data_IF_136024481083
#
_entry.id   IF_136024481083
#
_cell.length_a   1.000
_cell.length_b   1.000
_cell.length_c   1.000
_cell.angle_alpha   90.00
_cell.angle_beta   90.00
_cell.angle_gamma   90.00
#
_symmetry.space_group_name_H-M   'P 1'
#
loop_
_entity.id
_entity.type
_entity.pdbx_description
1 polymer ?
#
# COMPACT_ATOMS: atom_id res chain seq x y z
N UNK A 1 15.50 6.02 -13.71
CA UNK A 1 14.19 4.70 -13.38
C UNK A 1 12.89 4.95 -14.15
N UNK A 2 12.10 3.81 -13.78
CA UNK A 2 10.75 4.18 -14.09
C UNK A 2 10.16 5.89 -13.31
N UNK A 3 9.23 6.29 -13.20
CA UNK A 3 8.49 7.58 -12.94
C UNK A 3 7.21 6.98 -11.55
N UNK A 4 8.00 6.50 -10.72
CA UNK A 4 7.17 5.91 -9.42
C UNK A 4 6.77 6.93 -8.62
N UNK A 5 5.59 7.01 -8.44
CA UNK A 5 4.45 7.71 -7.39
C UNK A 5 4.80 7.43 -6.10
N UNK A 6 4.41 7.73 -4.97
CA UNK A 6 4.13 7.36 -3.40
C UNK A 6 2.51 7.37 -3.77
N UNK A 7 2.40 6.20 -2.64
CA UNK A 7 0.39 5.75 -2.76
C UNK A 7 0.99 5.61 -1.27
N UNK A 8 -0.44 5.85 -0.82
CA UNK A 8 -0.91 5.43 1.04
C UNK A 8 -1.86 4.32 0.02
N UNK A 9 -1.70 3.08 0.77
CA UNK A 9 -2.89 2.37 0.80
C UNK A 9 -3.37 1.53 1.68
N UNK A 10 -4.56 1.93 1.94
CA UNK A 10 -5.48 1.58 3.09
C UNK A 10 -6.63 1.01 2.86
N UNK A 11 -6.97 -0.15 3.84
CA UNK A 11 -7.59 -0.91 3.49
C UNK A 11 -8.52 -1.62 5.13
N UNK A 12 -9.84 -1.67 4.89
CA UNK A 12 -11.04 -1.92 6.24
C UNK A 12 -11.46 -2.99 5.55
N UNK A 13 -11.04 -4.46 6.62
CA UNK A 13 -11.56 -5.67 5.96
C UNK A 13 -11.97 -6.45 7.34
N UNK A 14 -13.41 -6.54 7.20
CA UNK A 14 -13.84 -7.13 8.29
C UNK A 14 -13.74 -8.73 8.84
N UNK A 15 -13.95 -9.61 7.15
CA UNK A 15 -13.19 -10.78 7.34
C UNK A 15 -11.97 -11.13 7.36
N UNK A 16 -11.59 -12.18 8.23
CA UNK A 16 -10.27 -12.36 8.67
C UNK A 16 -9.30 -13.32 7.22
N UNK A 17 -10.36 -13.81 6.93
CA UNK A 17 -9.45 -14.71 5.51
C UNK A 17 -9.38 -14.03 4.19
N UNK A 18 -10.09 -13.04 4.23
CA UNK A 18 -10.21 -11.61 3.36
C UNK A 18 -9.32 -10.55 4.05
N UNK A 19 -8.74 -10.62 4.84
CA UNK A 19 -7.89 -9.84 5.69
C UNK A 19 -6.66 -10.41 5.49
N UNK A 20 -6.31 -11.56 5.84
CA UNK A 20 -5.14 -12.58 5.38
C UNK A 20 -4.38 -12.33 4.07
N UNK A 21 -5.64 -12.32 2.64
CA UNK A 21 -5.47 -12.33 1.61
C UNK A 21 -5.08 -11.09 0.56
N UNK A 22 -5.60 -10.03 1.43
CA UNK A 22 -5.30 -8.30 0.98
C UNK A 22 -3.78 -8.07 1.64
N UNK A 23 -3.85 -8.50 3.01
CA UNK A 23 -2.29 -8.12 3.41
C UNK A 23 -1.48 -8.65 2.32
N UNK A 24 -1.53 -10.40 1.88
CA UNK A 24 0.02 -10.80 1.41
C UNK A 24 -0.41 -9.69 -0.02
N UNK A 25 -1.29 -9.39 -0.56
CA UNK A 25 -1.40 -9.02 -1.90
C UNK A 25 -0.70 -7.62 -1.53
N UNK A 26 -1.31 -6.54 -0.49
CA UNK A 26 -0.64 -5.00 -0.47
C UNK A 26 0.91 -5.55 0.01
N UNK A 27 1.46 -6.75 0.72
CA UNK A 27 2.64 -6.66 0.86
C UNK A 27 3.30 -7.05 -0.14
N UNK A 28 3.44 -7.25 -1.12
CA UNK A 28 3.98 -7.37 -2.67
C UNK A 28 4.72 -6.07 -2.83
N UNK A 29 3.87 -5.26 -3.00
CA UNK A 29 4.07 -3.79 -3.07
C UNK A 29 4.07 -2.50 -2.37
N UNK A 30 4.36 -3.07 -0.61
CA UNK A 30 4.63 -2.27 0.35
C UNK A 30 6.55 -1.62 -0.08
N UNK A 31 6.73 -0.72 0.29
CA UNK A 31 8.02 0.05 0.44
C UNK A 31 8.46 0.13 1.76
N UNK A 32 7.20 0.14 2.89
CA UNK A 32 7.17 0.63 4.10
C UNK A 32 5.69 1.15 4.79
N UNK A 33 5.65 1.04 5.91
CA UNK A 33 3.91 1.89 6.43
C UNK A 33 3.91 1.08 8.19
N UNK A 34 2.49 1.75 8.17
CA UNK A 34 1.94 1.12 9.49
C UNK A 34 1.08 -0.11 9.38
N UNK A 35 0.69 -0.08 10.67
CA UNK A 35 -0.27 -1.32 10.68
C UNK A 35 -1.32 -1.68 10.18
N UNK A 36 -1.99 -0.98 9.64
CA UNK A 36 -3.00 -0.91 8.22
C UNK A 36 -2.58 0.05 7.68
N UNK A 37 -1.35 0.06 7.15
CA UNK A 37 -1.50 1.42 6.18
C UNK A 37 -0.31 0.92 5.44
N UNK A 38 -0.05 0.90 4.34
CA UNK A 38 0.95 0.18 3.37
C UNK A 38 1.64 2.13 2.25
N UNK A 39 2.86 2.30 2.57
CA UNK A 39 3.50 3.09 1.24
C UNK A 39 3.67 2.08 0.10
N UNK A 40 3.51 2.46 -0.84
CA UNK A 40 3.46 1.60 -1.91
C UNK A 40 4.13 2.85 -2.86
N UNK A 41 5.82 3.07 -3.25
CA UNK A 41 6.24 3.29 -4.80
C UNK A 41 5.61 2.42 -5.72
N UNK A 42 4.95 3.45 -6.41
CA UNK A 42 4.63 2.14 -7.65
C UNK A 42 4.89 3.22 -9.30
N UNK A 43 5.01 2.61 -10.04
CA UNK A 43 5.24 2.73 -11.05
C UNK A 43 3.33 2.86 -12.28
N UNK A 44 2.83 3.57 -12.97
CA UNK A 44 1.61 3.48 -13.31
C UNK A 44 1.01 1.80 -13.82
N UNK A 45 2.17 1.12 -13.88
CA UNK A 45 1.77 -0.50 -14.37
C UNK A 45 1.54 -0.77 -13.10
N UNK A 46 2.45 -1.39 -11.95
CA UNK A 46 2.36 -1.66 -10.97
C UNK A 46 1.10 -1.35 -10.09
N UNK A 47 0.66 0.20 -10.38
CA UNK A 47 -0.82 0.34 -9.67
C UNK A 47 -1.84 -0.17 -10.46
N UNK A 48 -2.01 -0.19 -11.52
CA UNK A 48 -2.68 -1.09 -12.37
C UNK A 48 -3.05 -2.43 -11.45
N UNK A 49 -1.75 -2.93 -11.74
CA UNK A 49 -1.39 -4.70 -11.38
C UNK A 49 -2.36 -5.08 -9.77
N UNK A 50 -1.71 -4.13 -9.01
CA UNK A 50 -2.17 -3.96 -7.61
C UNK A 50 -3.87 -3.72 -7.52
N UNK A 51 -4.21 -2.86 -8.59
CA UNK A 51 -5.30 -2.63 -8.26
C UNK A 51 -6.54 -4.26 -8.62
N UNK A 52 -6.10 -4.70 -9.43
CA UNK A 52 -6.96 -5.76 -10.10
C UNK A 52 -6.53 -6.91 -8.54
N UNK A 53 -5.74 -6.84 -8.43
CA UNK A 53 -5.35 -8.07 -7.31
C UNK A 53 -5.86 -7.71 -5.85
N UNK A 54 -6.11 -6.81 -5.71
CA UNK A 54 -6.70 -6.85 -4.06
C UNK A 54 -8.38 -6.65 -4.57
N UNK A 55 -8.73 -5.65 -5.75
CA UNK A 55 -9.97 -6.23 -6.19
C UNK A 55 -10.74 -7.50 -6.37
N UNK A 56 -9.80 -8.44 -6.50
CA UNK A 56 -10.11 -10.42 -6.37
C UNK A 56 -10.07 -10.64 -5.29
N UNK A 57 -9.89 -10.25 -4.27
CA UNK A 57 -9.73 -10.56 -2.90
C UNK A 57 -10.77 -9.56 -2.19
N UNK A 58 -11.28 -8.60 -2.01
CA UNK A 58 -12.22 -8.14 -1.56
C UNK A 58 -13.77 -8.55 -1.41
N UNK A 59 -14.48 -8.29 -0.76
CA UNK A 59 -16.16 -8.22 -1.01
C UNK A 59 -16.15 -6.35 -1.09
N UNK A 60 -16.66 -5.71 -2.50
CA UNK A 60 -17.11 -4.79 -2.03
C UNK A 60 -18.09 -4.02 -1.39
N UNK A 61 -18.90 -4.96 -1.16
CA UNK A 61 -19.74 -4.57 0.06
C UNK A 61 -19.74 -4.35 0.98
N UNK A 62 -18.90 -5.33 1.46
CA UNK A 62 -18.05 -5.27 2.91
C UNK A 62 -16.84 -4.79 3.30
N UNK A 63 -16.00 -4.72 2.26
CA UNK A 63 -14.89 -4.15 2.80
C UNK A 63 -14.52 -2.88 1.88
N UNK A 64 -13.44 -1.88 2.32
CA UNK A 64 -13.23 -0.62 2.05
C UNK A 64 -11.32 -0.67 1.77
N UNK A 65 -11.26 -0.39 0.92
CA UNK A 65 -9.87 0.28 0.27
C UNK A 65 -9.72 1.37 -0.50
N UNK A 66 -8.46 1.85 -0.25
CA UNK A 66 -8.40 3.25 -1.09
C UNK A 66 -6.77 3.69 -0.94
N UNK A 67 -6.65 3.83 -2.50
CA UNK A 67 -5.26 4.44 -2.71
C UNK A 67 -5.02 5.63 -3.31
N UNK A 68 -4.35 6.49 -2.31
CA UNK A 68 -4.47 7.47 -1.95
C UNK A 68 -3.10 7.99 -2.84
N UNK A 69 -2.85 9.23 -4.16
CA UNK A 69 -1.28 9.68 -4.11
C UNK A 69 -1.18 10.55 -3.65
N UNK A 70 0.32 10.07 -2.70
CA UNK A 70 0.79 11.55 -2.61
C UNK A 70 1.83 12.32 -3.17
N UNK A 71 2.14 13.59 -3.96
CA UNK A 71 2.42 13.24 -4.80
C UNK A 71 4.08 14.26 -4.53
N UNK A 72 4.13 14.77 -3.11
CA UNK A 72 5.13 15.34 -2.42
C UNK A 72 5.68 14.97 -1.05
N UNK A 73 6.39 14.23 -0.98
CA UNK A 73 7.10 13.48 0.02
C UNK A 73 7.80 14.06 0.98
N UNK A 74 8.29 15.54 1.03
CA UNK A 74 8.45 16.70 1.20
C UNK A 74 7.93 17.25 2.34
N UNK A 75 6.33 16.97 1.83
CA UNK A 75 5.45 17.79 3.01
C UNK A 75 5.04 16.71 4.08
N UNK A 76 5.45 14.86 3.91
CA UNK A 76 5.56 14.00 4.95
C UNK A 76 6.15 14.45 6.17
N UNK A 77 5.40 14.32 8.02
CA UNK A 77 6.17 14.38 8.71
C UNK A 77 5.65 13.52 9.83
N UNK A 78 6.78 12.09 9.69
CA UNK A 78 6.49 11.18 10.73
C UNK A 78 6.99 11.58 12.12
N UNK A 79 5.78 10.97 12.98
CA UNK A 79 6.04 11.38 14.11
C UNK A 79 6.38 10.00 15.06
N UNK A 80 6.68 10.50 15.95
CA UNK A 80 6.91 9.01 17.60
C UNK A 80 7.95 8.24 16.69
N UNK A 81 7.47 6.62 16.42
CA UNK A 81 8.31 6.08 15.71
C UNK A 81 8.39 5.87 14.02
N UNK A 82 7.49 6.53 13.42
CA UNK A 82 7.26 6.60 12.31
C UNK A 82 8.59 7.17 11.43
N UNK A 83 8.85 6.66 10.33
CA UNK A 83 10.10 6.71 9.45
C UNK A 83 9.72 7.44 8.40
N UNK A 84 10.24 8.17 7.61
CA UNK A 84 9.65 9.14 6.24
C UNK A 84 9.88 7.99 5.16
N UNK A 85 9.27 8.10 4.41
CA UNK A 85 8.99 7.03 2.96
C UNK A 85 10.10 6.96 2.12
N UNK A 86 10.73 6.17 1.77
CA UNK A 86 11.82 6.07 1.19
C UNK A 86 11.80 4.85 -0.18
N UNK A 87 12.38 4.72 -1.48
CA UNK A 87 12.31 4.41 -2.36
C UNK A 87 13.17 3.16 -2.77
N UNK A 88 13.40 2.19 -1.70
CA UNK A 88 14.74 1.46 -1.95
C UNK A 88 15.06 0.40 -2.72
N UNK A 89 15.85 -0.38 -3.55
CA UNK A 89 16.28 -0.83 -4.29
C UNK A 89 15.70 -2.59 -3.92
N UNK A 90 15.55 -2.58 -2.47
CA UNK A 90 14.97 -3.89 -1.74
C UNK A 90 14.12 -3.36 -0.34
N UNK A 91 13.09 -4.04 0.16
CA UNK A 91 12.26 -4.01 1.02
C UNK A 91 12.13 -5.13 1.84
N UNK A 92 12.16 -5.54 3.09
CA UNK A 92 11.97 -6.99 3.60
C UNK A 92 10.69 -6.65 4.08
N UNK A 93 9.70 -7.53 3.84
CA UNK A 93 8.33 -8.38 4.19
C UNK A 93 8.24 -8.95 4.80
N UNK A 94 8.42 -9.59 6.24
CA UNK A 94 8.49 -10.26 7.66
C UNK A 94 7.19 -10.88 6.75
#
# INVERSE_FOLDING_TARGET
>A
MPDRALYLAAYDVTDPDRLQAALRVLKGYASGGQKSVFECFLTARERAAMLVEIRAVLDIAEDRFLLLPLPDAGGIRALGIAVQPSDPEFYYVG
#
